data_IF_153453389307
#
_entry.id   IF_153453389307
#
_cell.length_a   1.000
_cell.length_b   1.000
_cell.length_c   1.000
_cell.angle_alpha   90.00
_cell.angle_beta   90.00
_cell.angle_gamma   90.00
#
_symmetry.space_group_name_H-M   'P 1'
#
loop_
_entity.id
_entity.type
_entity.pdbx_description
1 polymer ?
#
# COMPACT_ATOMS: atom_id res chain seq x y z
N UNK A 1 -24.40 -55.96 -3.36
CA UNK A 1 -24.80 -55.79 -2.60
C UNK A 1 -24.05 -55.12 -2.10
N UNK A 2 -23.68 -53.45 -1.90
CA UNK A 2 -24.43 -52.43 -2.31
C UNK A 2 -22.85 -51.50 -2.95
N UNK A 3 -22.91 -51.20 -4.43
CA UNK A 3 -22.19 -50.29 -5.33
C UNK A 3 -22.12 -48.57 -4.81
N UNK A 4 -20.81 -48.28 -4.74
CA UNK A 4 -21.08 -46.37 -4.62
C UNK A 4 -18.96 -46.08 -4.61
N UNK A 5 -19.43 -45.89 -5.96
CA UNK A 5 -18.18 -45.31 -6.85
C UNK A 5 -18.54 -43.86 -6.56
N UNK A 6 -17.45 -42.89 -6.07
CA UNK A 6 -17.47 -41.61 -5.88
C UNK A 6 -16.09 -40.98 -6.63
N UNK A 7 -15.81 -40.78 -7.62
CA UNK A 7 -14.98 -39.73 -8.40
C UNK A 7 -15.82 -38.62 -8.17
N UNK A 8 -14.62 -37.32 -7.18
CA UNK A 8 -14.95 -36.04 -7.29
C UNK A 8 -13.59 -35.87 -7.78
N UNK A 9 -13.31 -35.57 -8.95
CA UNK A 9 -13.78 -34.50 -9.40
C UNK A 9 -13.55 -32.77 -9.33
N UNK A 10 -12.00 -32.67 -9.78
CA UNK A 10 -10.97 -31.01 -9.61
C UNK A 10 -11.86 -30.43 -9.11
N UNK A 11 -11.48 -29.49 -8.33
CA UNK A 11 -11.25 -27.91 -8.30
C UNK A 11 -9.58 -27.77 -7.88
N UNK A 12 -9.04 -27.56 -8.49
CA UNK A 12 -8.72 -26.56 -9.65
C UNK A 12 -9.24 -25.29 -9.09
N UNK A 13 -9.69 -24.84 -8.02
CA UNK A 13 -8.75 -23.19 -8.02
C UNK A 13 -7.64 -22.98 -8.14
N UNK A 14 -7.42 -22.46 -9.57
CA UNK A 14 -6.53 -22.26 -9.79
C UNK A 14 -6.73 -20.68 -8.96
N UNK A 15 -6.05 -20.55 -8.78
CA UNK A 15 -6.01 -18.78 -7.90
C UNK A 15 -5.70 -18.51 -9.14
N UNK A 16 -6.36 -18.20 -9.67
CA UNK A 16 -5.70 -16.91 -10.94
C UNK A 16 -4.46 -15.99 -10.60
N UNK A 17 -3.30 -16.31 -10.82
CA UNK A 17 -2.03 -15.39 -9.62
C UNK A 17 -2.52 -14.20 -10.22
N UNK A 18 -3.46 -13.35 -9.34
CA UNK A 18 -3.91 -12.05 -8.99
C UNK A 18 -2.76 -11.16 -9.53
N UNK A 19 -2.43 -10.51 -10.86
CA UNK A 19 -1.08 -10.06 -10.95
C UNK A 19 -1.03 -9.26 -9.78
N UNK A 20 0.19 -8.71 -9.24
CA UNK A 20 0.61 -7.88 -8.57
C UNK A 20 0.11 -6.14 -8.74
N UNK A 21 -0.57 -5.38 -7.84
CA UNK A 21 -0.75 -4.35 -7.82
C UNK A 21 0.41 -3.62 -8.08
N UNK A 22 0.50 -2.62 -9.47
CA UNK A 22 1.09 -1.54 -9.71
C UNK A 22 1.49 -0.54 -8.52
N UNK A 23 2.48 -0.21 -8.52
CA UNK A 23 2.46 1.32 -7.49
C UNK A 23 1.46 2.46 -8.02
N UNK A 24 0.70 2.88 -8.95
CA UNK A 24 0.13 3.86 -9.77
C UNK A 24 -1.67 3.22 -8.70
N UNK A 25 -1.78 1.58 -8.62
CA UNK A 25 -2.84 1.25 -8.60
C UNK A 25 -2.91 1.40 -6.73
N UNK A 26 -1.65 0.95 -6.02
CA UNK A 26 -1.99 1.24 -4.77
C UNK A 26 -1.99 2.89 -4.09
N UNK A 27 -1.22 3.78 -5.11
CA UNK A 27 -1.13 4.88 -4.46
C UNK A 27 -1.06 6.23 -5.95
N UNK A 28 -2.33 6.42 -6.43
CA UNK A 28 -2.69 6.97 -7.59
C UNK A 28 -1.83 8.40 -7.44
N UNK A 29 -2.40 9.26 -6.26
CA UNK A 29 -1.98 10.09 -6.66
C UNK A 29 -0.33 10.63 -6.54
N UNK A 30 0.38 9.91 -5.52
CA UNK A 30 1.82 10.28 -5.53
C UNK A 30 2.52 9.42 -6.36
N UNK A 31 1.93 8.41 -7.44
CA UNK A 31 2.56 8.03 -8.65
C UNK A 31 3.01 9.17 -9.79
N UNK A 32 1.73 10.09 -9.46
CA UNK A 32 1.75 11.17 -10.58
C UNK A 32 2.67 12.45 -10.37
N UNK A 33 2.51 12.25 -8.61
CA UNK A 33 3.47 13.22 -8.46
C UNK A 33 5.14 12.97 -8.41
N UNK A 34 5.48 11.58 -8.30
CA UNK A 34 7.20 11.20 -8.22
C UNK A 34 7.26 11.10 -10.06
N UNK A 35 6.37 10.95 -11.20
CA UNK A 35 6.36 11.08 -12.50
C UNK A 35 7.12 12.53 -12.62
N UNK A 36 6.11 13.71 -12.28
CA UNK A 36 6.20 15.19 -12.86
C UNK A 36 6.94 15.81 -11.69
N UNK A 37 7.55 15.08 -10.94
CA UNK A 37 8.69 15.67 -9.88
C UNK A 37 7.96 16.03 -8.32
N UNK A 38 8.52 15.76 -7.43
CA UNK A 38 7.29 16.39 -6.11
C UNK A 38 8.09 18.03 -6.03
N UNK A 39 6.86 18.73 -5.47
CA UNK A 39 7.56 20.85 -4.83
C UNK A 39 7.59 20.57 -3.39
N UNK A 40 7.87 21.90 -3.23
CA UNK A 40 7.99 21.92 -1.40
C UNK A 40 7.12 21.45 -0.60
N UNK A 41 5.61 21.80 -1.23
CA UNK A 41 4.42 21.32 -0.36
C UNK A 41 4.23 19.41 -0.29
N UNK A 42 4.74 18.59 -1.45
CA UNK A 42 4.31 17.39 -1.84
C UNK A 42 5.83 17.16 -0.67
N UNK A 43 7.05 17.43 -0.55
CA UNK A 43 8.14 17.66 0.64
C UNK A 43 7.79 17.47 2.29
N UNK A 44 6.75 18.91 2.51
CA UNK A 44 6.16 19.24 3.47
C UNK A 44 5.11 17.52 3.65
N UNK A 45 4.76 17.59 3.10
CA UNK A 45 3.40 16.17 3.39
C UNK A 45 3.83 15.08 4.01
N UNK A 46 5.58 14.38 2.97
CA UNK A 46 6.10 13.55 3.19
C UNK A 46 6.52 13.53 4.38
N UNK A 47 6.96 14.33 4.99
CA UNK A 47 7.66 14.87 6.52
C UNK A 47 6.20 15.17 7.41
N UNK A 48 5.76 15.97 7.60
CA UNK A 48 5.00 16.14 8.24
C UNK A 48 3.50 15.74 8.76
N UNK A 49 3.02 15.24 7.27
CA UNK A 49 1.47 14.71 7.21
C UNK A 49 1.68 13.27 7.06
N UNK A 50 1.48 11.93 8.11
CA UNK A 50 1.22 10.84 7.87
C UNK A 50 0.09 10.68 7.63
N UNK A 51 -1.17 11.22 7.18
CA UNK A 51 -2.01 10.68 6.80
C UNK A 51 -2.22 11.07 5.28
N UNK A 52 -1.62 11.95 4.58
CA UNK A 52 -1.64 12.23 3.38
C UNK A 52 -0.29 11.78 2.45
N UNK A 53 0.70 11.52 3.40
CA UNK A 53 1.84 10.49 2.72
C UNK A 53 1.24 9.38 1.86
N UNK A 54 2.74 8.70 1.30
CA UNK A 54 2.53 7.79 0.44
C UNK A 54 1.64 6.25 1.14
N UNK A 55 2.16 6.38 2.28
CA UNK A 55 1.67 5.01 2.87
C UNK A 55 0.48 5.33 3.78
N UNK A 56 -0.03 6.55 3.87
CA UNK A 56 -1.66 7.07 4.42
C UNK A 56 -2.28 7.21 3.00
N UNK A 57 -2.02 7.44 1.66
CA UNK A 57 -2.55 6.98 0.48
C UNK A 57 -3.05 5.64 0.34
N UNK A 58 -1.84 4.65 0.18
CA UNK A 58 -2.16 2.96 -0.15
C UNK A 58 -3.13 2.60 1.40
N UNK A 59 -3.29 3.01 2.28
CA UNK A 59 -4.46 2.56 3.29
C UNK A 59 -5.60 3.39 3.04
N UNK A 60 -5.73 4.46 2.08
CA UNK A 60 -7.01 5.20 1.79
C UNK A 60 -7.57 5.71 2.64
N UNK A 61 -6.84 6.79 2.70
CA UNK A 61 -7.24 8.02 3.91
C UNK A 61 -8.17 7.92 4.59
N UNK A 62 -8.61 6.84 5.45
CA UNK A 62 -8.71 6.59 6.85
C UNK A 62 -8.45 7.24 8.08
N UNK A 63 -9.22 8.03 8.61
CA UNK A 63 -9.40 8.37 9.84
C UNK A 63 -8.53 7.34 11.12
N UNK A 64 -8.56 5.82 10.92
CA UNK A 64 -7.29 5.03 11.72
C UNK A 64 -6.33 5.46 11.51
N UNK A 65 -6.14 6.17 10.91
CA UNK A 65 -4.65 6.79 10.29
C UNK A 65 -3.93 7.04 11.37
N UNK A 66 -5.06 8.04 12.78
CA UNK A 66 -4.73 8.64 14.13
C UNK A 66 -4.07 7.38 15.20
N UNK A 67 -4.25 6.80 14.47
CA UNK A 67 -3.44 5.46 15.31
C UNK A 67 -2.24 5.51 14.88
N UNK A 68 -1.51 6.24 13.80
CA UNK A 68 0.27 6.23 13.74
C UNK A 68 0.26 7.41 14.48
N UNK A 69 -0.69 8.11 15.23
CA UNK A 69 -0.04 8.96 16.75
C UNK A 69 -0.30 8.75 17.80
N UNK A 70 -0.98 7.70 17.77
CA UNK A 70 -0.99 6.69 19.39
C UNK A 70 -0.38 5.21 19.65
N UNK A 71 0.72 5.73 20.09
CA UNK A 71 1.91 4.39 19.58
C UNK A 71 1.26 2.75 20.20
N UNK A 72 -0.01 3.24 21.55
CA UNK A 72 0.13 1.72 22.12
C UNK A 72 -0.71 0.85 21.08
N UNK A 73 -1.49 1.30 19.94
CA UNK A 73 -2.37 0.33 19.20
C UNK A 73 -2.16 0.12 18.24
N UNK A 74 -0.95 0.56 17.91
CA UNK A 74 -0.13 0.21 16.79
C UNK A 74 -0.16 -1.27 16.23
N UNK A 75 -0.04 -2.08 16.96
CA UNK A 75 0.16 -3.59 16.98
C UNK A 75 -1.67 -4.16 16.38
N UNK A 76 -2.26 -3.47 16.62
CA UNK A 76 -3.51 -4.38 16.17
C UNK A 76 -4.18 -3.90 14.85
N UNK A 77 -4.20 -2.39 14.67
CA UNK A 77 -4.36 -1.46 13.29
C UNK A 77 -3.57 -1.55 12.45
N UNK A 78 -2.37 -1.13 12.60
CA UNK A 78 -1.35 -1.18 11.25
C UNK A 78 -0.22 -1.92 11.49
N UNK A 79 0.51 -1.12 10.05
CA UNK A 79 1.79 -2.35 9.84
C UNK A 79 3.06 -1.56 10.28
N UNK A 80 3.84 -2.58 11.17
CA UNK A 80 4.93 -1.54 11.39
C UNK A 80 6.40 -2.04 10.36
N UNK A 81 5.90 -2.21 9.22
CA UNK A 81 6.81 -2.14 8.28
C UNK A 81 6.30 -0.56 7.50
N UNK A 82 5.31 -0.75 6.89
CA UNK A 82 4.45 0.31 6.49
C UNK A 82 4.53 1.61 6.79
N UNK A 83 4.84 1.80 8.67
CA UNK A 83 5.38 3.24 9.72
C UNK A 83 7.06 3.25 8.71
N UNK A 84 8.04 2.22 8.97
CA UNK A 84 9.30 2.47 8.66
C UNK A 84 9.66 2.71 7.36
N UNK A 85 8.87 2.43 6.13
CA UNK A 85 8.79 2.49 4.77
C UNK A 85 8.30 4.24 4.60
N UNK A 86 7.15 4.61 5.61
CA UNK A 86 6.66 6.52 5.88
C UNK A 86 7.75 7.27 6.64
N UNK A 87 8.69 6.34 7.50
CA UNK A 87 10.19 7.60 7.91
C UNK A 87 11.34 7.32 6.82
N UNK A 88 10.97 6.19 6.03
CA UNK A 88 12.29 6.15 5.17
C UNK A 88 11.70 7.63 4.18
N UNK A 89 10.32 7.54 3.42
CA UNK A 89 9.88 8.58 2.75
C UNK A 89 10.37 9.74 3.17
N UNK A 90 9.96 9.99 4.26
CA UNK A 90 10.21 11.29 5.24
C UNK A 90 11.43 11.74 5.81
N UNK A 91 12.47 10.68 5.72
CA UNK A 91 13.99 11.00 5.65
C UNK A 91 14.27 11.29 4.22
N UNK A 92 14.37 10.56 2.90
CA UNK A 92 14.55 11.27 1.76
C UNK A 92 13.70 12.06 1.51
N UNK A 93 12.67 13.07 1.67
CA UNK A 93 12.07 14.08 1.69
C UNK A 93 12.62 15.15 2.05
N UNK A 94 13.12 15.17 3.32
CA UNK A 94 14.22 15.94 4.30
C UNK A 94 15.27 16.49 3.50
N UNK A 95 16.22 15.38 3.09
CA UNK A 95 17.53 15.45 2.28
C UNK A 95 17.30 16.34 0.98
N UNK A 96 16.76 17.59 0.77
CA UNK A 96 17.31 18.42 -0.65
C UNK A 96 18.22 18.19 -1.48
N UNK A 97 19.38 17.66 -0.54
CA UNK A 97 20.69 17.57 -1.64
C UNK A 97 20.65 15.76 -2.22
N UNK A 98 19.62 14.70 -1.87
CA UNK A 98 19.54 14.11 -2.72
C UNK A 98 18.89 13.63 -4.25
N UNK A 99 19.40 13.63 -5.34
CA UNK A 99 18.59 13.20 -6.29
C UNK A 99 17.01 12.36 -6.02
N UNK A 100 16.52 13.17 -6.02
CA UNK A 100 14.83 12.54 -5.65
C UNK A 100 14.98 10.78 -6.07
N UNK A 101 15.47 9.69 -5.17
CA UNK A 101 15.82 8.52 -5.77
C UNK A 101 14.98 7.93 -4.87
N UNK A 102 13.60 7.87 -5.05
CA UNK A 102 12.24 7.17 -4.28
C UNK A 102 12.40 6.14 -5.21
N UNK A 103 12.95 5.60 -5.99
CA UNK A 103 12.65 4.49 -7.38
C UNK A 103 13.16 3.44 -6.33
N UNK A 104 14.09 2.85 -5.62
CA UNK A 104 14.13 1.71 -4.88
C UNK A 104 13.27 1.86 -3.46
N UNK A 105 13.08 2.33 -2.99
CA UNK A 105 11.88 2.54 -1.88
C UNK A 105 10.38 2.58 -2.51
N UNK A 106 10.01 2.77 -3.57
CA UNK A 106 8.49 2.43 -4.16
C UNK A 106 8.52 0.95 -4.26
N UNK A 107 9.86 0.86 -4.89
CA UNK A 107 10.02 -1.16 -5.52
C UNK A 107 9.71 -1.80 -4.14
N UNK A 108 10.33 -1.27 -3.47
CA UNK A 108 10.45 -2.10 -2.04
C UNK A 108 9.00 -2.25 -0.89
N UNK A 109 8.32 -1.13 -1.14
CA UNK A 109 7.18 -0.89 -0.93
C UNK A 109 6.14 -1.41 -1.06
N UNK A 110 6.02 -1.10 -2.68
CA UNK A 110 5.46 -2.07 -3.72
C UNK A 110 5.05 -3.67 -3.11
N UNK A 111 6.49 -4.29 -3.40
CA UNK A 111 6.77 -5.76 -2.78
C UNK A 111 5.80 -5.87 -1.37
N UNK A 112 6.40 -5.10 -0.46
CA UNK A 112 5.18 -5.45 0.80
C UNK A 112 3.83 -4.99 1.16
N UNK A 113 3.78 -4.62 -0.10
CA UNK A 113 2.44 -4.11 -0.05
C UNK A 113 1.72 -5.24 -0.59
N UNK A 114 2.07 -5.39 -1.92
CA UNK A 114 1.56 -7.17 -2.46
C UNK A 114 1.65 -8.13 -1.56
N UNK A 115 2.26 -8.34 -1.16
CA UNK A 115 2.34 -9.45 -0.29
C UNK A 115 1.92 -9.57 0.73
N UNK A 116 1.79 -7.97 1.75
CA UNK A 116 0.89 -8.26 2.76
C UNK A 116 -0.16 -7.55 2.88
N UNK A 117 -0.98 -6.08 2.13
CA UNK A 117 -1.77 -5.76 1.77
C UNK A 117 -2.81 -5.52 0.96
N UNK A 118 -2.37 -6.03 -0.23
CA UNK A 118 -2.93 -6.59 -1.14
C UNK A 118 -4.92 -6.60 -1.44
N UNK A 119 -5.37 -7.20 -0.62
CA UNK A 119 -6.71 -7.62 -0.42
C UNK A 119 -7.25 -5.91 -0.26
N UNK A 120 -6.34 -5.07 0.81
CA UNK A 120 -6.79 -4.20 1.30
C UNK A 120 -7.32 -2.78 -0.24
N UNK A 121 -6.53 -2.87 -0.75
CA UNK A 121 -6.60 -2.13 -2.37
C UNK A 121 -7.45 -2.62 -3.16
N UNK A 122 -7.73 -4.11 -2.94
CA UNK A 122 -8.71 -4.54 -4.26
C UNK A 122 -10.04 -4.29 -3.55
N UNK A 123 -10.60 -4.31 -2.31
CA UNK A 123 -11.37 -4.07 -1.85
C UNK A 123 -12.12 -2.88 -1.83
N UNK A 124 -10.78 -1.92 -1.88
CA UNK A 124 -11.11 -0.15 -1.88
C UNK A 124 -11.39 -0.47 -3.25
N UNK A 125 -10.80 -0.84 -4.37
CA UNK A 125 -11.09 -0.58 -5.73
C UNK A 125 -12.61 -1.43 -6.23
N UNK A 126 -12.96 -2.08 -5.47
CA UNK A 126 -14.63 -2.72 -6.01
C UNK A 126 -15.46 -2.05 -5.34
N UNK A 127 -14.93 -1.50 -4.21
CA UNK A 127 -16.19 -0.54 -3.57
C UNK A 127 -16.05 0.78 -3.95
N UNK A 128 -15.27 1.39 -5.10
CA UNK A 128 -15.56 2.28 -6.42
C UNK A 128 -16.17 2.15 -7.01
N UNK A 129 -15.73 0.83 -8.25
CA UNK A 129 -16.66 0.75 -9.37
C UNK A 129 -18.14 0.07 -8.36
N UNK A 130 -18.42 -0.24 -7.84
CA UNK A 130 -20.03 -0.23 -7.13
C UNK A 130 -20.86 0.78 -6.89
N UNK A 131 -19.92 1.52 -7.10
CA UNK A 131 -20.91 3.07 -7.03
C UNK A 131 -21.02 3.84 -8.19
#
# INVERSE_FOLDING_TARGET
MVKLEFLRGTQSESQALESDLSFEEICPNWSKKFRNGIDEIDRMILVKDSKYCVVGEAWGFTGKQTGYYIAPLIPIVGCWTCIRYGQKFSKIARDKKSNDNFGSLISDFSKHWNQRHKKITITRLRSIVAR
#
